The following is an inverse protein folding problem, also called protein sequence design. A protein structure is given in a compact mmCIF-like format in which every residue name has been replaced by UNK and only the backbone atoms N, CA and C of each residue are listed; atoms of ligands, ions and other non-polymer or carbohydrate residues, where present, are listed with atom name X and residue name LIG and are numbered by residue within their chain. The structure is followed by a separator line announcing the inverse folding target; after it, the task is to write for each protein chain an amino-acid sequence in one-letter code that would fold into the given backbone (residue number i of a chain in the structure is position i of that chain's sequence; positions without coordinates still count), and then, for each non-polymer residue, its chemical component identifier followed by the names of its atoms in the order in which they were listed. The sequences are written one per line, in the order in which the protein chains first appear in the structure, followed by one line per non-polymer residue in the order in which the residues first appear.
data_IF_772783797459
#
_entry.id   IF_772783797459
#
_cell.length_a   1.000
_cell.length_b   1.000
_cell.length_c   1.000
_cell.angle_alpha   90.00
_cell.angle_beta   90.00
_cell.angle_gamma   90.00
#
_symmetry.space_group_name_H-M   'P 1'
#
loop_
_entity.id
_entity.type
_entity.pdbx_description
1 polymer ?
#
# COMPACT_ATOMS: atom_id res chain seq x y z
N UNK A 1 12.78 42.71 61.99
CA UNK A 1 12.62 41.47 62.03
C UNK A 1 11.62 41.00 60.68
N UNK A 2 11.80 40.70 59.63
CA UNK A 2 11.26 40.73 58.50
C UNK A 2 11.69 39.06 58.55
N UNK A 3 10.35 38.43 58.67
CA UNK A 3 10.15 36.53 58.15
C UNK A 3 10.17 36.43 56.46
N UNK A 4 11.26 35.72 56.18
CA UNK A 4 11.23 35.76 54.74
C UNK A 4 9.88 33.82 55.12
N UNK A 5 9.12 34.31 54.22
CA UNK A 5 8.12 32.68 53.73
C UNK A 5 8.92 32.15 52.85
N UNK A 6 9.51 30.54 53.16
CA UNK A 6 9.94 29.74 51.53
C UNK A 6 8.48 29.36 51.40
N UNK A 7 8.62 29.29 49.86
CA UNK A 7 7.59 29.05 49.23
C UNK A 7 8.47 27.85 48.44
N UNK A 8 7.92 26.55 48.91
CA UNK A 8 8.13 25.71 48.43
C UNK A 8 7.47 25.05 47.35
N UNK A 9 7.62 25.01 46.02
CA UNK A 9 7.58 24.74 44.74
C UNK A 9 7.58 23.23 44.49
N UNK A 10 6.19 22.68 45.13
CA UNK A 10 5.91 21.54 44.47
C UNK A 10 5.94 20.77 43.28
N UNK A 11 7.35 20.26 42.31
CA UNK A 11 7.14 20.05 41.33
C UNK A 11 5.93 19.13 41.25
N UNK A 12 4.85 19.29 40.94
CA UNK A 12 3.82 18.03 40.53
C UNK A 12 4.79 17.20 39.46
N UNK A 13 5.43 15.80 39.39
CA UNK A 13 5.19 15.03 38.37
C UNK A 13 3.85 14.70 38.03
N UNK A 14 4.25 15.41 35.99
CA UNK A 14 3.30 14.98 35.48
C UNK A 14 3.09 13.89 34.85
N UNK A 15 2.49 13.00 35.07
CA UNK A 15 2.87 11.10 34.28
C UNK A 15 2.93 10.75 33.14
N UNK A 16 4.43 11.12 32.47
CA UNK A 16 4.48 10.96 31.51
C UNK A 16 3.54 10.33 30.51
N UNK A 17 2.74 10.91 29.60
CA UNK A 17 1.97 10.46 28.57
C UNK A 17 2.69 9.61 27.66
N UNK A 18 2.41 7.85 28.17
CA UNK A 18 3.08 7.37 27.44
C UNK A 18 2.63 6.72 26.23
N UNK A 19 3.08 7.50 25.12
CA UNK A 19 2.52 7.83 23.47
C UNK A 19 2.40 6.37 22.96
N UNK A 20 1.75 5.51 23.41
CA UNK A 20 1.83 4.33 22.57
C UNK A 20 2.02 4.10 21.08
N UNK A 21 3.16 3.39 20.77
CA UNK A 21 3.89 3.16 19.90
C UNK A 21 2.68 3.02 18.56
N UNK A 22 2.90 3.86 17.75
CA UNK A 22 1.84 3.38 16.16
C UNK A 22 2.41 2.05 16.07
N UNK A 23 1.13 1.50 15.94
CA UNK A 23 0.85 0.26 15.36
C UNK A 23 1.47 -0.29 14.33
N UNK A 24 2.02 -1.69 14.02
CA UNK A 24 3.16 -1.80 12.96
C UNK A 24 2.14 -2.68 12.18
N UNK A 25 2.26 -2.24 11.26
CA UNK A 25 1.23 -2.54 9.32
C UNK A 25 2.37 -3.66 9.15
N UNK A 26 1.79 -4.85 9.29
CA UNK A 26 2.12 -6.64 8.74
C UNK A 26 1.66 -6.73 7.85
N UNK A 27 2.29 -7.32 6.48
CA UNK A 27 1.77 -8.41 5.18
C UNK A 27 2.27 -9.75 5.21
N UNK A 28 1.86 -10.45 5.41
CA UNK A 28 2.31 -11.94 5.51
C UNK A 28 1.62 -12.67 3.72
N UNK A 29 2.76 -12.88 3.06
CA UNK A 29 2.49 -12.92 1.47
C UNK A 29 1.51 -12.38 1.04
N UNK A 30 1.11 -11.04 1.35
CA UNK A 30 0.47 -9.91 0.76
C UNK A 30 -0.81 -10.04 1.66
N UNK A 31 -1.17 -10.77 2.56
CA UNK A 31 -2.71 -10.60 3.34
C UNK A 31 -1.88 -10.00 4.69
N UNK A 32 -3.25 -8.59 4.91
CA UNK A 32 -2.84 -8.00 5.97
C UNK A 32 -2.89 -8.70 7.36
N UNK A 33 -2.24 -8.68 8.05
CA UNK A 33 -2.31 -8.76 9.13
C UNK A 33 -2.98 -8.21 10.65
N UNK A 34 -3.39 -7.31 10.28
CA UNK A 34 -4.72 -6.91 10.99
C UNK A 34 -5.90 -7.43 11.13
N UNK A 35 -6.32 -8.56 10.48
CA UNK A 35 -7.25 -9.23 10.15
C UNK A 35 -7.00 -10.68 11.30
N UNK A 36 -5.85 -10.64 12.15
CA UNK A 36 -5.50 -11.72 12.78
C UNK A 36 -5.70 -11.73 13.99
N UNK A 37 -6.42 -12.21 14.70
CA UNK A 37 -7.15 -12.13 16.25
C UNK A 37 -5.85 -11.88 16.88
N UNK A 38 -4.53 -12.64 16.62
CA UNK A 38 -3.05 -11.96 17.08
C UNK A 38 -2.57 -11.28 16.65
N UNK A 39 -1.82 -10.08 17.31
CA UNK A 39 -1.53 -8.99 16.68
C UNK A 39 0.10 -9.53 16.95
N UNK A 40 1.14 -8.96 15.89
CA UNK A 40 2.48 -8.71 16.04
C UNK A 40 2.73 -7.92 17.43
N UNK A 41 4.19 -8.44 17.92
CA UNK A 41 4.48 -7.48 19.28
C UNK A 41 5.94 -7.01 18.59
N UNK A 42 6.46 -6.18 19.19
CA UNK A 42 8.09 -5.52 19.00
C UNK A 42 8.21 -5.83 20.44
N UNK A 43 9.19 -6.56 20.45
CA UNK A 43 10.23 -6.61 21.55
C UNK A 43 11.55 -6.91 21.78
N UNK A 44 12.55 -5.78 22.54
CA UNK A 44 14.38 -6.20 22.25
C UNK A 44 14.39 -5.69 20.82
N UNK A 45 13.28 -4.52 19.87
CA UNK A 45 13.64 -3.71 18.88
C UNK A 45 13.22 -5.30 17.47
N UNK A 46 12.99 -6.25 18.14
CA UNK A 46 12.58 -7.24 17.18
C UNK A 46 11.27 -7.48 17.07
N UNK A 47 10.39 -7.63 15.88
CA UNK A 47 9.13 -8.20 15.63
C UNK A 47 9.02 -9.62 15.80
N UNK A 48 7.83 -10.01 16.89
CA UNK A 48 7.59 -11.48 17.19
C UNK A 48 6.12 -11.87 16.67
N UNK A 49 5.85 -12.26 15.90
CA UNK A 49 4.20 -12.51 15.64
C UNK A 49 4.20 -14.48 16.58
N UNK A 50 2.93 -14.60 16.89
CA UNK A 50 1.84 -15.40 17.20
C UNK A 50 2.55 -16.44 16.03
N UNK A 51 2.97 -17.93 16.30
CA UNK A 51 3.36 -18.66 15.57
C UNK A 51 1.48 -19.36 14.82
N UNK A 52 0.45 -19.26 15.57
CA UNK A 52 -0.45 -19.62 14.39
C UNK A 52 -0.68 -18.63 13.50
N UNK A 53 -0.42 -17.52 13.70
CA UNK A 53 -1.06 -16.41 12.68
C UNK A 53 -0.41 -16.19 11.63
N UNK A 54 0.82 -16.92 12.16
CA UNK A 54 1.73 -16.69 10.80
C UNK A 54 2.05 -18.30 10.12
N UNK A 55 1.56 -19.19 10.67
CA UNK A 55 1.36 -20.36 9.76
C UNK A 55 0.30 -20.57 9.34
N UNK A 56 -1.19 -19.88 9.26
CA UNK A 56 -2.35 -20.23 8.96
C UNK A 56 -2.06 -18.95 7.41
N UNK A 57 -1.57 -18.09 7.91
CA UNK A 57 -0.98 -16.91 6.76
C UNK A 57 -0.20 -17.33 5.92
N UNK A 58 0.93 -18.30 6.07
CA UNK A 58 1.88 -19.35 5.35
C UNK A 58 1.46 -20.59 4.43
N UNK A 59 0.14 -20.86 5.25
CA UNK A 59 -0.34 -22.57 4.94
C UNK A 59 0.57 -23.24 5.21
N UNK A 60 1.44 -22.98 6.10
CA UNK A 60 2.06 -24.32 6.84
C UNK A 60 1.63 -24.53 8.09
N UNK A 61 2.13 -25.87 8.28
CA UNK A 61 1.60 -26.22 9.41
C UNK A 61 2.85 -26.21 10.66
N UNK A 62 2.22 -25.67 11.91
CA UNK A 62 2.92 -25.33 12.64
C UNK A 62 2.38 -27.03 14.39
N UNK A 63 3.71 -27.60 14.61
CA UNK A 63 3.39 -28.17 15.74
C UNK A 63 4.14 -27.54 16.79
N UNK A 64 3.74 -27.85 18.15
CA UNK A 64 4.02 -27.67 19.67
C UNK A 64 4.16 -28.72 20.66
N UNK A 65 5.35 -29.30 20.75
CA UNK A 65 5.53 -30.06 21.98
C UNK A 65 6.06 -29.71 23.34
N UNK A 66 4.73 -29.80 24.18
CA UNK A 66 4.85 -28.90 25.23
C UNK A 66 5.87 -29.27 26.44
N UNK A 67 6.49 -30.50 26.27
CA UNK A 67 7.84 -30.96 27.20
C UNK A 67 8.85 -30.51 26.89
N UNK A 68 9.01 -29.81 25.57
CA UNK A 68 10.81 -29.58 25.28
C UNK A 68 10.17 -27.79 25.01
N UNK A 69 8.78 -27.76 25.18
CA UNK A 69 8.57 -26.46 24.38
C UNK A 69 9.52 -26.29 23.29
N UNK A 70 9.24 -26.88 22.06
CA UNK A 70 9.56 -26.84 21.05
C UNK A 70 8.48 -26.02 20.18
N UNK A 71 8.51 -25.27 19.11
CA UNK A 71 7.77 -25.03 18.10
C UNK A 71 8.76 -25.64 16.81
N UNK A 72 7.65 -26.22 16.13
CA UNK A 72 8.09 -26.76 14.40
C UNK A 72 7.15 -26.19 13.72
N UNK A 73 7.71 -25.71 12.67
CA UNK A 73 7.28 -24.78 11.39
C UNK A 73 7.99 -25.50 10.47
N UNK A 74 7.38 -26.17 9.84
CA UNK A 74 8.19 -26.67 8.01
C UNK A 74 9.37 -27.47 8.89
N UNK A 75 10.65 -27.29 8.39
CA UNK A 75 11.66 -27.53 8.87
C UNK A 75 12.55 -26.83 9.46
N UNK A 76 11.47 -26.03 10.08
CA UNK A 76 12.35 -24.80 11.10
C UNK A 76 11.80 -25.51 12.77
N UNK A 77 12.89 -25.64 13.37
CA UNK A 77 12.81 -25.88 15.44
C UNK A 77 12.94 -24.64 16.26
N UNK A 78 12.46 -24.09 16.34
CA UNK A 78 13.21 -23.59 17.47
C UNK A 78 12.19 -23.79 19.38
N UNK A 79 12.88 -23.64 20.26
CA UNK A 79 12.72 -23.72 21.50
C UNK A 79 12.33 -22.22 22.09
N UNK A 80 11.59 -22.75 22.89
CA UNK A 80 11.43 -20.95 23.71
C UNK A 80 12.30 -20.92 24.90
N UNK A 81 12.78 -19.41 24.62
CA UNK A 81 13.55 -19.50 26.15
C UNK A 81 15.08 -19.90 24.94
N UNK A 82 15.29 -20.40 24.30
CA UNK A 82 16.20 -20.36 23.37
C UNK A 82 16.95 -19.61 22.56
N UNK A 83 17.76 -19.33 22.19
CA UNK A 83 18.87 -18.26 20.65
C UNK A 83 19.05 -19.45 19.90
N UNK A 84 19.51 -20.46 19.98
CA UNK A 84 20.08 -21.91 19.14
C UNK A 84 18.38 -22.11 18.30
N UNK A 85 18.46 -22.48 17.21
CA UNK A 85 17.37 -22.85 16.44
C UNK A 85 17.82 -23.38 15.72
N UNK A 86 16.88 -25.20 14.82
CA UNK A 86 17.37 -25.39 13.60
C UNK A 86 16.63 -25.28 12.38
N UNK A 87 17.45 -24.91 11.30
CA UNK A 87 16.37 -24.30 9.95
C UNK A 87 17.43 -25.27 8.97
N UNK A 88 16.10 -26.33 8.18
CA UNK A 88 16.63 -26.93 6.80
C UNK A 88 17.39 -27.99 6.91
N UNK A 89 17.50 -28.74 8.41
CA UNK A 89 18.78 -29.23 9.22
C UNK A 89 19.83 -28.76 9.62
N UNK A 90 20.09 -27.36 9.65
CA UNK A 90 21.31 -26.52 10.19
C UNK A 90 20.72 -26.21 11.46
N UNK A 91 21.62 -26.10 12.63
CA UNK A 91 21.83 -25.38 13.87
C UNK A 91 22.26 -24.15 13.58
N UNK A 92 21.18 -23.02 13.84
CA UNK A 92 21.57 -21.32 13.68
C UNK A 92 21.43 -20.57 15.26
N UNK A 93 21.79 -19.30 14.99
CA UNK A 93 21.86 -19.03 16.49
C UNK A 93 20.71 -17.47 16.11
N UNK A 94 19.56 -17.18 16.96
CA UNK A 94 19.09 -16.21 16.86
C UNK A 94 20.11 -14.79 17.85
N UNK A 95 19.61 -13.61 17.67
CA UNK A 95 19.62 -12.32 18.74
C UNK A 95 19.51 -12.67 19.74
N UNK A 96 17.33 -12.76 19.38
CA UNK A 96 16.48 -13.12 20.33
C UNK A 96 15.74 -13.91 20.68
N UNK A 97 15.41 -14.47 21.62
CA UNK A 97 14.69 -16.18 21.54
C UNK A 97 13.29 -15.76 21.73
N UNK A 98 12.54 -16.73 21.13
CA UNK A 98 11.35 -17.04 21.23
C UNK A 98 10.05 -16.96 22.41
N UNK A 99 9.31 -16.90 22.56
CA UNK A 99 8.58 -16.24 24.17
C UNK A 99 7.18 -17.29 24.03
N UNK A 100 6.55 -17.53 25.44
CA UNK A 100 5.00 -17.44 25.23
C UNK A 100 4.91 -16.55 26.48
N UNK A 101 3.61 -15.40 26.11
CA UNK A 101 3.15 -14.26 26.39
C UNK A 101 1.30 -14.76 26.60
N UNK A 102 0.77 -14.28 27.60
CA UNK A 102 -0.86 -14.91 27.42
C UNK A 102 -1.36 -15.99 26.84
N UNK A 103 -0.73 -17.39 26.90
CA UNK A 103 -0.41 -18.78 26.01
C UNK A 103 -0.46 -18.69 24.82
N UNK A 104 -0.15 -17.87 24.35
CA UNK A 104 0.23 -17.75 23.10
C UNK A 104 1.96 -17.80 22.58
N UNK A 105 3.05 -18.78 21.80
CA UNK A 105 3.80 -18.68 21.52
C UNK A 105 4.45 -17.66 20.32
N UNK A 106 5.34 -17.01 20.52
CA UNK A 106 6.32 -15.60 19.70
C UNK A 106 6.89 -15.87 19.51
N UNK A 107 7.43 -15.88 18.01
CA UNK A 107 8.73 -16.18 17.24
C UNK A 107 9.36 -14.63 16.78
N UNK A 108 10.35 -14.96 16.98
CA UNK A 108 11.20 -13.92 15.72
C UNK A 108 10.57 -13.62 14.20
N UNK A 109 10.04 -13.01 13.66
CA UNK A 109 9.63 -12.92 12.12
C UNK A 109 11.03 -13.44 10.73
N UNK A 110 11.93 -12.81 11.70
CA UNK A 110 13.03 -12.53 10.73
C UNK A 110 13.75 -13.76 10.40
N UNK A 111 13.82 -14.81 11.88
CA UNK A 111 14.41 -16.46 11.42
C UNK A 111 13.56 -17.42 11.01
N UNK A 112 12.21 -16.87 11.07
CA UNK A 112 11.38 -18.00 10.69
C UNK A 112 11.55 -17.90 9.27
N UNK A 113 11.26 -16.64 8.79
CA UNK A 113 10.46 -16.16 7.24
C UNK A 113 12.31 -16.76 6.25
N UNK A 114 13.61 -16.19 6.92
CA UNK A 114 14.71 -16.74 6.32
C UNK A 114 15.15 -18.42 6.91
N UNK A 115 14.31 -19.16 7.91
CA UNK A 115 14.30 -20.58 7.41
C UNK A 115 13.63 -21.32 6.63
N UNK A 116 12.40 -20.24 6.05
CA UNK A 116 11.53 -20.59 5.11
C UNK A 116 11.88 -19.97 3.85
N UNK A 117 12.73 -19.32 3.83
CA UNK A 117 13.53 -18.61 2.12
C UNK A 117 12.71 -17.44 2.03
N UNK A 118 11.87 -17.12 2.93
CA UNK A 118 11.25 -15.75 2.19
C UNK A 118 11.69 -14.34 2.65
N UNK A 119 11.70 -13.06 1.68
CA UNK A 119 12.09 -11.77 1.83
C UNK A 119 11.63 -11.97 2.83
N UNK A 120 11.82 -10.50 3.73
CA UNK A 120 11.52 -9.67 4.78
C UNK A 120 11.92 -8.16 4.32
N UNK A 121 11.34 -7.62 4.47
CA UNK A 121 11.43 -6.17 4.28
C UNK A 121 10.97 -5.40 5.33
N UNK A 122 11.87 -4.40 5.51
CA UNK A 122 10.88 -2.95 7.34
C UNK A 122 10.92 -1.96 6.11
N UNK A 123 10.05 -1.33 6.25
CA UNK A 123 9.57 -0.28 5.98
C UNK A 123 9.73 0.63 7.43
N UNK A 124 10.94 1.69 8.09
CA UNK A 124 11.23 1.85 9.07
C UNK A 124 9.80 3.49 9.07
N UNK A 125 9.77 3.88 7.93
CA UNK A 125 8.96 5.46 7.31
C UNK A 125 7.41 5.34 8.10
N UNK A 126 6.89 3.80 7.23
CA UNK A 126 6.09 4.00 7.82
C UNK A 126 5.32 2.59 8.74
N UNK A 127 6.17 2.28 9.38
CA UNK A 127 6.18 1.17 10.16
C UNK A 127 5.85 -0.05 9.70
N UNK A 128 6.19 -0.51 8.57
CA UNK A 128 5.49 -1.45 8.07
C UNK A 128 6.53 -2.98 7.83
N UNK A 129 6.36 -4.01 8.46
CA UNK A 129 6.73 -5.12 8.14
C UNK A 129 6.37 -6.12 6.99
N UNK A 130 6.88 -6.49 5.70
CA UNK A 130 6.25 -7.47 4.85
C UNK A 130 7.28 -8.67 4.98
N UNK A 131 6.84 -9.81 4.68
CA UNK A 131 7.21 -11.62 4.84
C UNK A 131 6.56 -11.90 3.32
N UNK A 132 7.29 -12.47 3.09
CA UNK A 132 7.06 -12.91 1.11
C UNK A 132 6.89 -11.79 0.70
N UNK A 133 5.83 -12.71 -0.64
CA UNK A 133 5.71 -11.93 -1.84
C UNK A 133 4.16 -12.72 -2.06
N UNK A 134 2.95 -11.59 -2.17
CA UNK A 134 2.07 -12.64 -2.89
C UNK A 134 1.50 -12.72 -4.08
N UNK A 135 2.35 -14.41 -4.32
CA UNK A 135 2.26 -14.45 -5.74
C UNK A 135 2.06 -16.27 -5.25
N UNK A 136 1.07 -16.76 -5.90
CA UNK A 136 0.74 -18.12 -6.31
C UNK A 136 1.18 -18.68 -7.53
N UNK A 137 0.64 -19.43 -7.85
CA UNK A 137 0.14 -20.31 -9.72
C UNK A 137 -0.52 -19.43 -9.68
N UNK A 138 -0.97 -19.00 -10.79
CA UNK A 138 -2.13 -19.11 -11.60
C UNK A 138 -2.72 -20.04 -12.29
N UNK A 139 -3.92 -20.17 -12.16
CA UNK A 139 -4.89 -21.58 -12.98
C UNK A 139 -4.79 -21.30 -14.16
N UNK A 140 -4.66 -20.28 -14.87
CA UNK A 140 -4.58 -19.93 -16.59
C UNK A 140 -3.45 -19.30 -16.84
N UNK A 141 -3.24 -19.87 -18.14
CA UNK A 141 -1.84 -19.82 -19.13
C UNK A 141 -2.31 -18.04 -19.56
N UNK A 142 -1.25 -17.06 -19.07
CA UNK A 142 -1.53 -15.49 -19.76
C UNK A 142 -1.27 -15.89 -21.14
N UNK A 143 -2.02 -15.02 -21.54
CA UNK A 143 -2.27 -14.80 -23.34
C UNK A 143 -2.21 -13.04 -23.50
N UNK A 144 -2.42 -12.31 -22.55
CA UNK A 144 -1.84 -11.10 -22.89
C UNK A 144 -1.40 -10.41 -21.78
N UNK A 145 -0.18 -9.33 -21.39
CA UNK A 145 0.19 -8.49 -20.40
C UNK A 145 -0.35 -7.40 -20.73
N UNK A 146 -0.60 -6.51 -19.67
CA UNK A 146 -1.16 -4.98 -19.61
C UNK A 146 -0.62 -4.62 -19.04
N UNK A 147 -0.04 -3.08 -18.76
CA UNK A 147 0.44 -2.17 -18.11
C UNK A 147 -0.83 -1.31 -17.62
N UNK A 148 -0.94 -0.53 -16.44
CA UNK A 148 -1.90 0.52 -16.33
C UNK A 148 -1.11 1.27 -14.92
N UNK A 149 0.00 2.36 -15.12
CA UNK A 149 0.24 3.12 -14.37
C UNK A 149 2.05 2.12 -14.43
N UNK A 150 2.16 1.60 -12.88
CA UNK A 150 3.11 0.77 -12.40
C UNK A 150 2.65 -0.54 -12.20
N UNK A 151 1.61 -0.90 -12.25
CA UNK A 151 0.87 -2.13 -12.29
C UNK A 151 1.27 -3.17 -13.22
N UNK A 152 1.65 -4.12 -13.81
CA UNK A 152 1.42 -4.76 -14.78
C UNK A 152 0.91 -6.13 -14.79
N UNK A 153 0.19 -6.73 -15.52
CA UNK A 153 -0.34 -7.86 -15.11
C UNK A 153 -0.64 -8.89 -16.47
N UNK A 154 -1.07 -10.06 -16.11
CA UNK A 154 -1.44 -11.15 -17.21
C UNK A 154 -2.94 -11.26 -17.25
N UNK A 155 -3.52 -11.13 -18.50
CA UNK A 155 -4.89 -11.68 -18.60
C UNK A 155 -4.69 -13.25 -19.54
N UNK A 156 -6.34 -13.93 -19.27
CA UNK A 156 -6.25 -15.64 -20.34
C UNK A 156 -7.15 -14.58 -21.48
N UNK A 157 -7.41 -15.70 -22.09
CA UNK A 157 -8.14 -16.15 -23.38
C UNK A 157 -9.30 -15.23 -22.73
N UNK A 158 -9.91 -14.33 -23.69
CA UNK A 158 -11.66 -13.75 -23.86
C UNK A 158 -12.00 -13.42 -22.47
N UNK A 159 -10.71 -12.68 -21.82
CA UNK A 159 -11.44 -11.90 -20.66
C UNK A 159 -12.29 -11.24 -20.63
N UNK A 160 -12.04 -10.47 -21.96
CA UNK A 160 -13.39 -9.50 -22.15
C UNK A 160 -15.10 -9.89 -21.85
N UNK A 161 -14.89 -11.20 -22.41
CA UNK A 161 -16.19 -12.08 -22.15
C UNK A 161 -16.63 -12.05 -20.64
N UNK A 162 -15.76 -11.76 -19.77
CA UNK A 162 -16.29 -11.74 -18.53
C UNK A 162 -16.14 -10.80 -17.49
N UNK A 163 -15.29 -9.80 -17.80
CA UNK A 163 -14.09 -8.85 -17.09
C UNK A 163 -14.73 -7.48 -17.61
N UNK A 164 -14.95 -5.97 -17.28
CA UNK A 164 -14.56 -4.82 -17.94
C UNK A 164 -13.85 -4.45 -16.96
N UNK A 165 -12.55 -3.91 -17.70
CA UNK A 165 -11.35 -3.08 -16.72
C UNK A 165 -11.45 -1.67 -16.75
N UNK A 166 -11.27 -1.00 -15.73
CA UNK A 166 -11.41 0.80 -15.62
C UNK A 166 -10.22 0.99 -15.13
N UNK A 167 -9.38 1.98 -16.22
CA UNK A 167 -8.13 2.76 -15.63
C UNK A 167 -8.66 4.29 -15.16
N UNK A 168 -8.67 5.12 -13.94
CA UNK A 168 -8.90 6.02 -13.68
C UNK A 168 -7.77 6.22 -12.81
N UNK A 169 -7.04 7.56 -13.17
CA UNK A 169 -5.87 7.97 -12.41
C UNK A 169 -4.86 6.80 -11.68
N UNK A 170 -4.76 6.03 -10.63
CA UNK A 170 -3.50 5.57 -10.04
C UNK A 170 -4.74 4.33 -9.85
N UNK A 171 -5.13 3.92 -10.24
CA UNK A 171 -6.51 2.46 -9.73
C UNK A 171 -6.83 1.90 -11.20
N UNK A 172 -7.29 1.00 -11.22
CA UNK A 172 -7.43 -0.19 -11.73
C UNK A 172 -8.37 -1.31 -11.48
N UNK A 173 -9.58 -1.02 -11.90
CA UNK A 173 -11.03 -1.46 -11.26
C UNK A 173 -11.37 -2.11 -12.05
N UNK A 174 -11.56 -3.92 -11.40
CA UNK A 174 -11.91 -4.92 -11.69
C UNK A 174 -13.30 -4.99 -11.76
N UNK A 175 -14.42 -5.14 -13.05
CA UNK A 175 -15.70 -5.69 -12.59
C UNK A 175 -16.41 -6.79 -13.18
N UNK A 176 -17.42 -7.92 -13.07
CA UNK A 176 -17.70 -8.57 -13.55
C UNK A 176 -18.82 -7.89 -14.61
N UNK A 177 -18.47 -8.39 -16.00
CA UNK A 177 -19.17 -7.83 -16.87
C UNK A 177 -20.66 -7.81 -16.97
N UNK A 178 -21.20 -9.18 -16.87
CA UNK A 178 -22.76 -9.21 -16.79
C UNK A 178 -23.54 -8.44 -16.03
N UNK A 179 -22.85 -7.83 -14.38
CA UNK A 179 -23.57 -7.36 -13.41
C UNK A 179 -23.49 -5.73 -13.94
N UNK A 180 -22.13 -5.51 -14.35
CA UNK A 180 -21.98 -4.00 -15.07
C UNK A 180 -22.37 -3.51 -16.24
N UNK A 181 -23.19 -4.16 -17.09
CA UNK A 181 -23.38 -4.14 -18.83
C UNK A 181 -24.82 -4.22 -17.88
N UNK A 182 -25.64 -4.91 -16.77
CA UNK A 182 -27.16 -4.46 -16.63
C UNK A 182 -26.97 -2.94 -15.86
N UNK A 183 -26.14 -2.57 -14.77
CA UNK A 183 -26.13 -1.38 -14.37
C UNK A 183 -24.34 -1.16 -13.98
N UNK A 184 -24.60 0.20 -14.95
CA UNK A 184 -22.64 0.48 -14.96
C UNK A 184 -21.99 0.66 -13.81
N UNK A 185 -23.09 1.24 -12.57
CA UNK A 185 -22.21 1.10 -10.91
C UNK A 185 -22.59 -0.33 -10.19
N UNK A 186 -22.36 -1.22 -10.77
CA UNK A 186 -22.84 -2.79 -10.36
C UNK A 186 -21.57 -3.58 -10.74
N UNK A 187 -21.28 -4.63 -10.30
CA UNK A 187 -20.26 -5.71 -10.73
C UNK A 187 -19.05 -5.62 -10.03
N UNK A 188 -18.52 -4.34 -9.40
CA UNK A 188 -17.12 -4.13 -9.04
C UNK A 188 -16.43 -5.58 -7.69
N UNK A 189 -15.67 -5.88 -8.54
CA UNK A 189 -14.98 -7.10 -7.81
C UNK A 189 -13.93 -6.56 -6.67
N UNK A 190 -13.21 -5.73 -7.13
CA UNK A 190 -11.93 -4.79 -6.69
C UNK A 190 -11.07 -3.86 -7.75
N UNK A 191 -9.92 -3.35 -6.64
CA UNK A 191 -9.39 -2.58 -7.58
C UNK A 191 -7.53 -2.78 -6.85
N UNK A 192 -6.65 -2.56 -8.13
CA UNK A 192 -5.52 -2.26 -8.13
C UNK A 192 -4.99 -0.90 -7.21
N UNK A 193 -4.73 -0.70 -6.29
CA UNK A 193 -4.17 1.04 -6.30
C UNK A 193 -2.41 0.98 -6.03
N UNK A 194 -2.26 2.33 -6.46
CA UNK A 194 -0.83 2.43 -5.74
C UNK A 194 -0.71 3.95 -4.72
N UNK A 195 -0.48 3.52 -3.61
CA UNK A 195 -0.25 4.75 -2.11
C UNK A 195 1.21 4.22 -1.64
N UNK A 196 1.23 6.09 -0.84
CA UNK A 196 2.33 6.09 -0.23
C UNK A 196 2.55 4.94 0.84
N UNK A 197 1.25 5.20 1.51
CA UNK A 197 1.28 4.23 3.00
C UNK A 197 0.67 3.61 2.77
N UNK A 198 0.92 1.96 3.36
CA UNK A 198 0.33 0.72 3.03
C UNK A 198 -1.01 0.66 4.29
N UNK A 199 -1.23 1.62 4.67
CA UNK A 199 -2.38 1.79 6.00
C UNK A 199 -3.76 2.22 4.93
N UNK A 200 -4.30 1.26 4.70
CA UNK A 200 -5.60 1.32 4.01
C UNK A 200 -6.99 1.21 5.32
N UNK A 201 -7.82 2.19 4.85
CA UNK A 201 -8.72 1.87 5.87
C UNK A 201 -10.21 0.64 5.62
N UNK A 202 -9.48 -0.24 4.81
CA UNK A 202 -9.88 -1.07 4.48
C UNK A 202 -9.22 -2.45 4.38
N UNK A 203 -9.75 -3.23 4.67
CA UNK A 203 -8.74 -4.76 4.28
C UNK A 203 -7.70 -4.93 2.74
N UNK A 204 -6.74 -5.09 2.73
CA UNK A 204 -5.94 -4.88 1.43
C UNK A 204 -4.95 -5.98 1.09
N UNK A 205 -4.96 -6.34 -0.01
CA UNK A 205 -3.63 -7.48 -0.22
C UNK A 205 -2.45 -6.82 -0.89
N UNK A 206 -1.62 -6.55 -0.35
CA UNK A 206 -0.35 -6.09 -1.02
C UNK A 206 0.00 -6.97 -1.97
N UNK A 207 0.49 -6.14 -3.26
CA UNK A 207 0.84 -6.89 -4.38
C UNK A 207 2.09 -6.94 -4.75
N UNK A 208 2.59 -5.48 -4.44
CA UNK A 208 4.01 -5.52 -4.58
C UNK A 208 4.54 -3.89 -4.08
N UNK A 209 5.89 -3.38 -3.38
CA UNK A 209 6.43 -2.50 -3.12
C UNK A 209 7.89 -2.23 -3.58
N UNK A 210 6.97 -0.58 -4.54
CA UNK A 210 8.23 0.10 -4.85
C UNK A 210 8.93 0.85 -3.72
N UNK A 211 9.86 1.54 -4.24
CA UNK A 211 10.69 2.60 -3.31
C UNK A 211 9.98 3.51 -2.82
N UNK A 212 9.33 3.82 -2.85
CA UNK A 212 7.89 5.44 -2.66
C UNK A 212 6.53 5.41 -2.90
N UNK A 213 6.30 3.66 -2.96
CA UNK A 213 4.97 3.45 -3.19
C UNK A 213 4.37 1.69 -2.77
N UNK A 214 3.34 1.28 -2.45
CA UNK A 214 2.79 0.10 -2.03
C UNK A 214 2.55 0.03 -3.59
N UNK A 215 1.46 -1.26 -3.89
CA UNK A 215 0.41 -1.76 -4.71
C UNK A 215 -0.14 -2.48 -3.88
N UNK A 216 -1.35 -2.31 -3.77
CA UNK A 216 -2.21 -2.70 -2.98
C UNK A 216 -3.73 -3.21 -3.75
N UNK A 217 -4.69 -4.10 -3.49
CA UNK A 217 -5.36 -4.62 -3.82
C UNK A 217 -6.50 -4.79 -2.84
N UNK A 218 -8.00 -4.29 -2.87
CA UNK A 218 -8.83 -4.20 -2.04
C UNK A 218 -9.98 -4.79 -3.03
N UNK A 219 -10.60 -5.49 -2.08
CA UNK A 219 -12.10 -6.69 -2.90
C UNK A 219 -13.18 -5.46 -2.40
N UNK A 220 -14.43 -5.27 -3.16
CA UNK A 220 -15.39 -5.24 -2.93
C UNK A 220 -16.03 -5.37 -1.38
N UNK A 221 -16.63 -4.67 -0.35
CA UNK A 221 -17.35 -4.82 0.83
C UNK A 221 -18.16 -5.50 1.22
N UNK A 222 -19.25 -5.74 0.13
CA UNK A 222 -20.43 -5.95 -0.17
C UNK A 222 -20.62 -7.06 -1.28
N UNK A 223 -21.48 -7.67 -1.60
CA UNK A 223 -21.77 -8.36 -3.22
C UNK A 223 -22.45 -7.29 -3.95
N UNK A 224 -21.49 -7.53 -4.85
CA UNK A 224 -22.20 -5.83 -6.45
C UNK A 224 -22.74 -7.08 -7.27
N UNK A 225 -24.04 -7.60 -6.84
CA UNK A 225 -24.86 -7.97 -8.13
C UNK A 225 -25.85 -7.32 -7.96
N UNK A 226 -26.12 -7.19 -9.47
CA UNK A 226 -27.26 -6.40 -9.54
C UNK A 226 -29.06 -7.05 -8.91
N UNK A 227 -29.06 -8.27 -9.22
CA UNK A 227 -30.46 -9.05 -8.60
C UNK A 227 -29.31 -10.36 -7.76
N UNK A 228 -29.71 -10.49 -6.65
CA UNK A 228 -29.07 -11.76 -5.99
C UNK A 228 -29.93 -12.85 -5.82
N UNK A 229 -31.59 -12.72 -6.57
CA UNK A 229 -32.38 -13.83 -6.48
C UNK A 229 -32.15 -14.30 -8.29
N UNK A 230 -31.15 -13.57 -8.98
CA UNK A 230 -31.15 -13.93 -10.60
C UNK A 230 -29.85 -14.89 -10.14
N UNK A 231 -29.83 -16.17 -10.41
CA UNK A 231 -28.75 -17.42 -10.26
C UNK A 231 -27.51 -17.07 -11.40
N UNK A 232 -28.28 -16.60 -12.58
CA UNK A 232 -27.05 -16.26 -13.68
C UNK A 232 -26.14 -15.05 -13.70
N UNK A 233 -26.84 -14.19 -13.02
CA UNK A 233 -25.88 -12.89 -12.41
C UNK A 233 -24.88 -13.09 -11.36
N UNK A 234 -25.33 -14.21 -10.68
CA UNK A 234 -24.99 -14.69 -9.11
C UNK A 234 -23.50 -15.29 -9.52
N UNK A 235 -23.49 -16.52 -10.69
CA UNK A 235 -23.11 -17.33 -11.10
C UNK A 235 -21.77 -16.41 -11.88
N UNK A 236 -22.26 -15.63 -12.96
CA UNK A 236 -20.90 -14.71 -13.32
C UNK A 236 -20.22 -13.90 -12.37
N UNK A 237 -20.95 -13.52 -11.39
CA UNK A 237 -19.93 -12.30 -10.46
C UNK A 237 -18.98 -13.28 -9.81
N UNK A 238 -19.83 -14.32 -9.12
CA UNK A 238 -18.85 -15.60 -8.06
C UNK A 238 -17.41 -15.74 -9.54
N UNK A 239 -17.56 -15.99 -10.74
CA UNK A 239 -16.51 -16.58 -11.92
C UNK A 239 -15.76 -15.67 -11.95
N UNK A 240 -16.05 -14.39 -12.01
CA UNK A 240 -15.13 -12.86 -12.23
C UNK A 240 -14.43 -12.49 -11.09
N UNK A 241 -15.39 -12.74 -9.63
CA UNK A 241 -14.15 -12.63 -8.78
C UNK A 241 -13.16 -13.75 -8.65
N UNK A 242 -13.11 -15.02 -8.90
CA UNK A 242 -12.10 -15.99 -9.23
C UNK A 242 -11.31 -15.45 -9.71
N UNK A 243 -11.79 -15.20 -11.15
CA UNK A 243 -10.69 -15.01 -12.14
C UNK A 243 -9.71 -14.11 -11.98
N UNK A 244 -10.24 -12.80 -11.29
CA UNK A 244 -9.36 -11.83 -10.10
C UNK A 244 -8.34 -12.13 -9.14
N UNK A 245 -8.74 -12.57 -8.74
CA UNK A 245 -8.34 -13.42 -8.12
C UNK A 245 -6.91 -14.14 -8.83
N UNK A 246 -6.95 -14.65 -10.06
CA UNK A 246 -5.74 -15.25 -10.22
C UNK A 246 -4.78 -14.08 -11.30
N UNK A 247 -5.73 -13.30 -11.58
CA UNK A 247 -4.89 -12.26 -12.83
C UNK A 247 -4.31 -11.50 -11.30
N UNK A 248 -4.77 -11.37 -10.21
CA UNK A 248 -3.38 -10.91 -9.18
C UNK A 248 -2.39 -11.40 -8.93
N UNK A 249 -2.73 -12.72 -9.19
CA UNK A 249 -1.24 -13.42 -8.90
C UNK A 249 -0.40 -13.14 -9.78
N UNK A 250 -0.35 -13.24 -10.97
CA UNK A 250 0.29 -12.26 -11.84
C UNK A 250 0.73 -11.15 -11.88
N UNK A 251 0.60 -10.39 -11.17
CA UNK A 251 0.62 -8.71 -10.41
C UNK A 251 2.35 -8.29 -10.55
N UNK A 252 2.67 -7.78 -11.41
CA UNK A 252 3.73 -7.00 -11.20
C UNK A 252 4.50 -5.74 -11.43
N UNK A 253 5.39 -5.25 -10.39
CA UNK A 253 5.41 -3.87 -10.51
C UNK A 253 6.67 -3.49 -11.57
N UNK A 254 6.43 -2.27 -12.18
CA UNK A 254 7.32 -1.78 -13.45
C UNK A 254 7.75 -0.61 -12.19
N UNK A 255 8.65 -1.02 -11.33
CA UNK A 255 9.29 0.07 -10.32
C UNK A 255 9.77 1.63 -11.58
N UNK A 256 9.49 2.18 -11.57
CA UNK A 256 10.12 3.11 -12.65
C UNK A 256 10.32 4.28 -11.46
N UNK A 257 9.93 4.43 -10.57
CA UNK A 257 11.22 4.89 -9.64
C UNK A 257 12.69 4.85 -8.89
N UNK A 258 12.67 3.46 -8.94
CA UNK A 258 13.61 2.75 -8.83
C UNK A 258 15.17 3.31 -8.62
N UNK A 259 15.42 3.68 -10.01
CA UNK A 259 17.00 3.91 -10.09
C UNK A 259 16.62 6.15 -10.72
N UNK A 260 15.46 6.83 -10.03
CA UNK A 260 14.98 8.45 -10.17
C UNK A 260 15.81 9.31 -9.19
N UNK A 261 16.05 10.04 -9.61
CA UNK A 261 16.73 11.00 -8.23
C UNK A 261 15.97 12.27 -8.03
N UNK A 262 15.86 13.03 -7.23
CA UNK A 262 15.36 13.92 -6.81
C UNK A 262 15.26 15.18 -7.41
N UNK A 263 14.00 15.71 -8.35
CA UNK A 263 14.36 16.82 -8.49
C UNK A 263 13.36 17.82 -7.59
N UNK A 264 14.63 19.31 -7.69
CA UNK A 264 14.25 20.45 -7.52
C UNK A 264 13.15 21.36 -7.96
N UNK A 265 12.37 22.10 -7.73
CA UNK A 265 11.83 23.17 -8.41
C UNK A 265 11.03 24.16 -7.76
N UNK A 266 11.90 25.17 -7.37
CA UNK A 266 11.40 26.37 -6.64
C UNK A 266 11.59 25.30 -4.97
N UNK A 267 11.08 25.85 -3.89
CA UNK A 267 11.23 24.88 -2.67
C UNK A 267 10.46 23.33 -2.58
N UNK A 268 10.06 22.85 -3.52
CA UNK A 268 9.24 21.75 -4.07
C UNK A 268 10.69 20.43 -4.15
N UNK A 269 10.79 19.27 -3.60
CA UNK A 269 11.74 18.44 -3.96
C UNK A 269 10.63 17.15 -3.93
N UNK A 270 10.55 16.48 -5.14
CA UNK A 270 10.10 16.08 -6.24
C UNK A 270 10.82 14.32 -6.88
N UNK A 271 10.41 13.23 -7.07
CA UNK A 271 10.80 12.69 -8.04
C UNK A 271 9.98 12.44 -8.84
N UNK A 272 10.30 12.47 -10.59
CA UNK A 272 9.83 12.49 -12.38
C UNK A 272 10.92 11.60 -12.13
N UNK A 273 10.61 10.10 -12.63
CA UNK A 273 11.03 9.16 -13.76
C UNK A 273 11.35 9.34 -14.84
N UNK A 274 12.92 8.70 -15.15
CA UNK A 274 13.19 9.24 -16.56
C UNK A 274 11.45 8.71 -17.46
N UNK A 275 11.30 7.75 -17.16
CA UNK A 275 9.69 7.36 -18.42
C UNK A 275 8.57 7.88 -17.89
N UNK A 276 8.68 9.13 -17.18
CA UNK A 276 7.35 9.96 -16.91
C UNK A 276 8.23 11.88 -17.93
N UNK A 277 9.14 11.65 -18.07
CA UNK A 277 9.90 12.87 -18.63
C UNK A 277 9.23 13.27 -19.87
N UNK A 278 8.50 12.78 -20.42
CA UNK A 278 8.74 12.88 -21.81
C UNK A 278 7.11 13.27 -21.66
N UNK A 279 5.77 13.07 -20.72
CA UNK A 279 4.62 13.40 -20.44
C UNK A 279 4.42 14.15 -19.34
N UNK A 280 5.30 14.18 -18.66
CA UNK A 280 5.50 15.10 -17.52
C UNK A 280 6.18 16.47 -17.30
N UNK A 281 5.78 17.72 -16.74
CA UNK A 281 6.43 19.02 -16.46
C UNK A 281 6.50 19.55 -15.05
N UNK A 282 7.74 19.67 -14.38
CA UNK A 282 7.54 20.65 -13.24
C UNK A 282 8.16 21.91 -13.21
N UNK A 283 7.42 23.18 -13.47
CA UNK A 283 7.94 24.03 -13.30
C UNK A 283 7.68 25.41 -12.55
N UNK A 284 8.55 26.63 -12.08
CA UNK A 284 8.03 28.05 -11.67
C UNK A 284 7.63 28.58 -11.59
N UNK A 285 5.62 29.12 -11.93
CA UNK A 285 5.46 30.21 -12.52
C UNK A 285 4.43 31.15 -11.19
N UNK A 286 4.96 32.33 -11.27
CA UNK A 286 4.34 33.52 -10.60
C UNK A 286 4.72 33.03 -9.11
N UNK A 287 5.41 32.54 -8.90
CA UNK A 287 5.88 32.01 -7.38
C UNK A 287 5.40 30.47 -7.07
N UNK A 288 4.63 29.86 -7.87
CA UNK A 288 4.13 28.69 -7.74
C UNK A 288 5.20 27.77 -8.38
N UNK A 289 4.84 26.30 -7.95
CA UNK A 289 5.22 25.12 -8.66
C UNK A 289 4.29 24.63 -9.29
N UNK A 290 4.28 23.98 -10.62
CA UNK A 290 3.16 23.70 -11.37
C UNK A 290 3.25 22.22 -12.09
N UNK A 291 2.73 21.20 -11.73
CA UNK A 291 2.72 20.29 -12.68
C UNK A 291 1.54 20.12 -13.42
N UNK A 292 2.47 19.69 -15.16
CA UNK A 292 1.68 19.89 -16.22
C UNK A 292 1.91 18.89 -16.96
N UNK A 293 0.64 17.99 -18.07
CA UNK A 293 0.70 17.27 -18.92
C UNK A 293 1.47 18.01 -20.23
N UNK A 294 2.47 17.35 -20.39
CA UNK A 294 3.50 18.29 -21.98
C UNK A 294 2.89 18.26 -23.55
N UNK A 295 1.96 16.83 -23.73
CA UNK A 295 1.19 17.14 -24.78
C UNK A 295 0.48 18.06 -24.89
N UNK A 296 -0.73 18.30 -24.12
CA UNK A 296 -1.85 18.94 -23.68
C UNK A 296 -1.10 20.61 -23.41
N UNK A 297 -0.03 20.47 -23.33
CA UNK A 297 0.33 21.96 -23.12
C UNK A 297 1.40 22.56 -24.01
N UNK A 298 1.70 21.81 -24.90
CA UNK A 298 2.53 21.74 -26.25
C UNK A 298 1.10 22.29 -27.31
N UNK A 299 0.19 21.59 -27.03
CA UNK A 299 -1.19 21.75 -28.26
C UNK A 299 -1.96 22.85 -27.63
N UNK A 300 -1.67 23.59 -26.76
CA UNK A 300 -2.21 24.79 -26.17
C UNK A 300 -2.16 24.92 -24.74
N UNK A 301 -0.95 25.82 -24.53
CA UNK A 301 -0.71 26.32 -23.41
C UNK A 301 -2.00 26.62 -22.31
N UNK A 302 -1.62 26.26 -21.07
CA UNK A 302 -2.47 26.25 -20.06
C UNK A 302 -3.43 25.09 -20.13
N UNK A 303 -3.08 24.10 -21.06
CA UNK A 303 -4.50 23.20 -21.28
C UNK A 303 -3.99 21.66 -20.70
N UNK A 304 -2.70 21.61 -20.34
CA UNK A 304 -1.84 20.75 -19.77
C UNK A 304 -2.02 20.76 -18.30
N UNK A 305 -2.20 21.74 -17.64
CA UNK A 305 -2.41 21.75 -16.14
C UNK A 305 -3.05 21.06 -15.47
N UNK A 306 -2.38 19.85 -14.48
CA UNK A 306 -2.41 18.82 -13.79
C UNK A 306 -2.89 19.99 -12.15
N UNK A 307 -1.81 20.75 -11.65
CA UNK A 307 -2.03 20.89 -10.55
C UNK A 307 -1.04 22.03 -9.82
N UNK A 308 -1.48 22.39 -9.25
CA UNK A 308 -0.28 23.62 -8.15
C UNK A 308 0.12 23.42 -7.22
N UNK A 309 1.22 23.56 -6.58
CA UNK A 309 2.09 23.21 -4.91
C UNK A 309 1.85 25.05 -4.24
N UNK A 310 1.38 24.40 -3.33
CA UNK A 310 0.67 25.50 -2.20
C UNK A 310 1.50 25.60 -0.81
N UNK A 311 1.63 26.28 -0.45
CA UNK A 311 1.86 26.57 1.24
C UNK A 311 0.53 27.65 1.62
N UNK A 312 0.15 27.04 2.12
CA UNK A 312 -1.43 27.55 2.87
C UNK A 312 -0.79 27.45 4.50
N UNK A 313 -1.40 28.52 4.87
CA UNK A 313 -1.78 28.96 6.74
C UNK A 313 -3.63 28.10 7.23
N UNK A 314 -3.70 27.45 7.97
CA UNK A 314 -4.75 26.82 8.71
C UNK A 314 -6.10 27.78 8.00
N UNK A 315 -5.90 28.93 7.85
CA UNK A 315 -7.41 29.89 7.17
C UNK A 315 -7.58 29.83 6.17
N UNK A 316 -6.48 30.07 5.19
CA UNK A 316 -6.59 29.50 4.02
C UNK A 316 -7.12 28.35 3.46
N UNK A 317 -6.05 27.12 4.03
CA UNK A 317 -6.78 26.09 3.85
C UNK A 317 -8.45 26.18 3.82
N UNK A 318 -8.90 26.37 5.11
CA UNK A 318 -10.36 26.34 5.49
C UNK A 318 -11.04 26.80 4.23
N UNK A 319 -10.63 27.99 3.33
CA UNK A 319 -11.66 28.91 2.11
C UNK A 319 -11.37 28.19 0.74
N UNK A 320 -10.37 27.08 0.82
CA UNK A 320 -9.81 26.30 -0.47
C UNK A 320 -11.34 25.73 -1.40
N UNK A 321 -11.72 25.90 -2.21
CA UNK A 321 -12.44 25.48 -3.13
C UNK A 321 -12.20 24.62 -4.38
N UNK A 322 -12.31 23.04 -3.97
CA UNK A 322 -11.50 22.31 -5.38
C UNK A 322 -10.69 21.76 -4.93
N UNK A 323 -10.78 20.21 -5.53
CA UNK A 323 -9.78 18.58 -4.93
C UNK A 323 -8.26 18.97 -4.58
N UNK A 324 -8.07 18.47 -3.62
CA UNK A 324 -6.58 18.72 -3.57
C UNK A 324 -6.24 17.59 -2.39
N UNK A 325 -4.71 17.44 -2.56
CA UNK A 325 -4.02 16.64 -1.43
C UNK A 325 -2.92 17.11 -0.82
N UNK A 326 -3.06 16.77 0.53
CA UNK A 326 -2.11 17.45 1.85
C UNK A 326 -0.96 16.40 1.95
N UNK A 327 0.12 17.24 1.69
CA UNK A 327 0.76 16.88 1.36
C UNK A 327 2.35 16.67 2.80
N UNK A 328 2.04 17.72 3.52
CA UNK A 328 2.51 18.01 4.61
C UNK A 328 1.70 19.25 5.58
N UNK A 329 1.77 18.46 6.63
CA UNK A 329 0.93 19.36 7.74
C UNK A 329 2.25 19.53 8.87
N UNK A 330 2.46 20.87 8.54
CA UNK A 330 2.54 21.73 10.50
C UNK A 330 1.94 22.72 10.70
N UNK A 331 2.21 22.88 12.21
CA UNK A 331 1.14 23.66 13.02
C UNK A 331 0.85 25.16 12.39
N UNK A 332 1.63 25.94 11.66
CA UNK A 332 1.94 27.06 10.96
C UNK A 332 1.24 27.03 9.54
N UNK A 333 1.72 26.19 9.06
CA UNK A 333 1.68 26.18 7.57
C UNK A 333 1.40 24.49 6.84
N UNK A 334 0.63 24.53 6.25
CA UNK A 334 0.49 23.35 5.13
C UNK A 334 1.11 23.62 3.79
N UNK A 335 1.80 22.04 3.22
CA UNK A 335 1.86 22.01 1.80
C UNK A 335 0.68 21.21 1.41
N UNK A 336 0.06 21.79 0.30
CA UNK A 336 -0.93 21.21 -0.40
C UNK A 336 -0.76 20.96 -1.94
N UNK A 337 -1.29 20.12 -2.42
CA UNK A 337 -1.08 19.67 -4.15
C UNK A 337 -2.59 19.91 -4.41
N UNK A 338 -3.00 21.52 -4.90
CA UNK A 338 -4.10 22.14 -5.73
C UNK A 338 -4.96 21.27 -7.08
N UNK A 339 -5.61 20.44 -7.21
CA UNK A 339 -6.03 19.76 -8.94
C UNK A 339 -6.37 20.80 -9.42
N UNK A 340 -6.38 20.87 -10.72
CA UNK A 340 -6.68 22.07 -11.38
C UNK A 340 -8.01 21.53 -11.90
N UNK A 341 -9.23 21.79 -12.29
CA UNK A 341 -9.98 21.32 -13.19
C UNK A 341 -9.74 20.75 -14.51
N UNK A 342 -10.46 19.52 -14.28
CA UNK A 342 -10.04 19.06 -15.75
C UNK A 342 -10.85 19.38 -16.93
N UNK A 343 -9.26 20.05 -18.08
CA UNK A 343 -9.47 21.16 -19.12
C UNK A 343 -11.03 19.76 -19.98
N UNK A 344 -11.33 21.06 -20.88
CA UNK A 344 -12.43 20.37 -21.56
C UNK A 344 -12.19 19.79 -23.24
N UNK A 345 -11.04 19.18 -22.82
CA UNK A 345 -10.68 18.56 -24.16
C UNK A 345 -11.43 17.65 -25.02
N UNK A 346 -11.78 17.96 -26.36
CA UNK A 346 -12.42 17.02 -27.46
C UNK A 346 -12.02 15.88 -28.35
N UNK A 347 -10.52 16.32 -28.32
CA UNK A 347 -9.65 15.25 -28.95
C UNK A 347 -9.35 13.86 -28.06
N UNK A 348 -9.68 12.94 -28.64
CA UNK A 348 -9.28 11.41 -27.91
C UNK A 348 -8.10 11.43 -27.15
N UNK A 349 -7.05 11.65 -28.47
CA UNK A 349 -5.77 11.34 -28.01
C UNK A 349 -5.68 12.57 -27.08
N UNK A 350 -5.55 13.91 -27.11
CA UNK A 350 -5.01 14.71 -25.78
C UNK A 350 -5.79 14.44 -24.78
N UNK A 351 -7.09 14.12 -24.43
CA UNK A 351 -8.03 13.82 -23.33
C UNK A 351 -7.05 12.12 -22.87
N UNK A 352 -6.78 11.32 -23.34
CA UNK A 352 -5.87 10.38 -23.28
C UNK A 352 -4.84 10.83 -22.48
N UNK A 353 -4.04 11.14 -23.10
CA UNK A 353 -2.81 12.36 -22.54
C UNK A 353 -3.07 12.74 -21.11
N UNK A 354 -3.87 14.05 -21.20
CA UNK A 354 -4.22 14.16 -20.12
C UNK A 354 -4.71 13.17 -19.04
N UNK A 355 -5.42 12.19 -19.21
CA UNK A 355 -5.41 11.42 -18.10
C UNK A 355 -4.62 10.55 -17.50
N UNK A 356 -3.53 9.87 -18.41
CA UNK A 356 -2.29 9.48 -18.36
C UNK A 356 -1.54 10.11 -17.24
N UNK A 357 -1.48 11.39 -17.51
CA UNK A 357 -0.47 12.48 -17.31
C UNK A 357 -1.10 12.62 -15.64
N UNK A 358 -2.51 12.94 -15.38
CA UNK A 358 -2.26 12.51 -13.69
C UNK A 358 -2.51 11.01 -13.08
N UNK A 359 -2.39 10.21 -13.36
CA UNK A 359 -2.30 9.37 -12.90
C UNK A 359 -0.54 8.96 -12.62
N UNK A 360 -0.01 9.57 -13.52
CA UNK A 360 1.89 9.97 -13.33
C UNK A 360 1.53 10.75 -12.43
N UNK A 361 0.74 11.87 -12.12
CA UNK A 361 1.01 13.11 -10.89
C UNK A 361 1.00 12.73 -9.48
N UNK A 362 -0.34 11.62 -9.55
CA UNK A 362 -0.31 11.00 -7.91
C UNK A 362 0.58 10.46 -7.90
N UNK A 363 1.21 9.65 -8.62
CA UNK A 363 2.24 8.86 -8.20
C UNK A 363 3.99 9.67 -8.17
N UNK A 364 3.99 10.39 -8.26
CA UNK A 364 4.88 11.91 -8.05
C UNK A 364 4.69 12.78 -6.86
N UNK A 365 3.11 12.93 -6.67
CA UNK A 365 3.10 13.35 -5.65
C UNK A 365 3.67 12.81 -4.13
N UNK A 366 3.51 11.05 -3.97
CA UNK A 366 4.05 10.51 -3.32
C UNK A 366 5.34 10.68 -2.76
N UNK A 367 6.49 10.71 -3.65
CA UNK A 367 7.77 11.59 -3.65
C UNK A 367 8.18 12.62 -2.72
N UNK A 368 7.43 13.31 -2.66
CA UNK A 368 7.20 15.16 -2.31
C UNK A 368 7.76 15.10 -0.84
N UNK A 369 9.04 16.27 -0.90
CA UNK A 369 9.44 16.27 0.60
C UNK A 369 9.41 17.54 0.52
#
# INVERSE_FOLDING_TARGET
MKKLLGLTLALAMIPGLAFAAEPITLYINGIDARDYKEQPIVREDRLFLPVRSVTEAMGVKADWDKKSKTVTVGDIEMVVGEKDYVANGEKKTMDVAPFIEKDRTYVPVRFLAEGMKLPVTWDGKNRAAIVGAYKGDAAFKPEKTVTYGNATFSLPKDWEKQLVITYSHHQVTFYDKMNHDAQESMGRIGEITTMANPDSPVPAILLAKGNYFYTLCTFASDVQVVDTGNKKLCDSYTKSNQLVKEILKTVEINDVFKDADPVKVGDISMVIPKAYKDAIGAEETGGKVVLFEKTNEKAKKGSGLIGTFQVVNQKELEKINGDYNLLRYNKDNSLIFLWAEEPAVKDPVLKKAYTDGMGKAYEILETVK
#
